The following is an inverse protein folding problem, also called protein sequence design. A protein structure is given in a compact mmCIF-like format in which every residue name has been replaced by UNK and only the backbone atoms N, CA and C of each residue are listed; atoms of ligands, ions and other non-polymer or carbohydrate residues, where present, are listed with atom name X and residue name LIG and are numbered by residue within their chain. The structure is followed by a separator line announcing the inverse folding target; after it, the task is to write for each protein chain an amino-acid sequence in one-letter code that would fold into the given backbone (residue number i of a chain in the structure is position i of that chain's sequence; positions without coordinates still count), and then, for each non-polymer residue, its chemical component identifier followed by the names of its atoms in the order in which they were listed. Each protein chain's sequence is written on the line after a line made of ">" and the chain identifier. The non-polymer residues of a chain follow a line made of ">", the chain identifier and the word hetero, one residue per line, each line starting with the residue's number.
data_IF_058131893051
#
_entry.id   IF_058131893051
#
_cell.length_a   1.000
_cell.length_b   1.000
_cell.length_c   1.000
_cell.angle_alpha   90.00
_cell.angle_beta   90.00
_cell.angle_gamma   90.00
#
_symmetry.space_group_name_H-M   'P 1'
#
loop_
_entity.id
_entity.type
_entity.pdbx_description
1 polymer ?
#
# COMPACT_ATOMS: atom_id res chain seq x y z
N UNK A 1 -61.51 -47.34 4.06
CA UNK A 1 -61.31 -46.57 3.95
C UNK A 1 -59.85 -46.41 2.57
N UNK A 2 -60.18 -45.08 1.75
CA UNK A 2 -60.66 -44.18 1.08
C UNK A 2 -60.30 -44.30 -0.01
N UNK A 3 -61.28 -43.48 -0.75
CA UNK A 3 -61.08 -43.12 -2.45
C UNK A 3 -60.53 -42.16 -2.59
N UNK A 4 -59.40 -41.75 -3.61
CA UNK A 4 -59.90 -41.22 -4.60
C UNK A 4 -58.62 -41.10 -5.72
N UNK A 5 -58.77 -41.60 -7.08
CA UNK A 5 -58.23 -41.25 -8.20
C UNK A 5 -57.97 -39.38 -8.40
N UNK A 6 -57.51 -39.15 -8.88
CA UNK A 6 -57.39 -37.90 -9.90
C UNK A 6 -56.18 -37.46 -11.10
N UNK A 7 -56.03 -37.97 -11.99
CA UNK A 7 -55.26 -37.31 -13.32
C UNK A 7 -56.04 -35.96 -13.71
N UNK A 8 -55.25 -34.88 -13.53
CA UNK A 8 -55.95 -34.05 -14.73
C UNK A 8 -54.48 -33.27 -15.29
N UNK A 9 -54.53 -33.13 -16.39
CA UNK A 9 -54.11 -32.47 -17.82
C UNK A 9 -53.82 -30.93 -17.60
N UNK A 10 -53.11 -30.52 -19.00
CA UNK A 10 -52.37 -29.19 -19.22
C UNK A 10 -51.88 -28.44 -18.91
N UNK A 11 -51.20 -27.37 -19.32
CA UNK A 11 -51.21 -26.99 -20.31
C UNK A 11 -49.89 -26.33 -21.10
N UNK A 12 -49.32 -26.52 -22.20
CA UNK A 12 -48.47 -25.54 -22.91
C UNK A 12 -49.03 -24.28 -23.08
N UNK A 13 -48.75 -23.14 -23.27
CA UNK A 13 -48.54 -21.66 -23.58
C UNK A 13 -47.49 -21.18 -24.27
N UNK A 14 -47.06 -21.36 -25.18
CA UNK A 14 -46.65 -20.16 -26.30
C UNK A 14 -47.59 -19.43 -26.33
N UNK A 15 -46.92 -18.13 -26.36
CA UNK A 15 -47.06 -16.70 -26.79
C UNK A 15 -46.90 -15.58 -26.26
N UNK A 16 -45.91 -14.85 -26.91
CA UNK A 16 -45.99 -12.88 -27.65
C UNK A 16 -44.93 -12.93 -26.03
N UNK A 17 -44.32 -11.39 -26.06
CA UNK A 17 -44.17 -10.37 -26.58
C UNK A 17 -42.90 -10.18 -26.37
N UNK A 18 -42.68 -9.42 -27.79
CA UNK A 18 -41.53 -8.74 -28.15
C UNK A 18 -41.47 -6.63 -27.60
N UNK A 19 -40.52 -6.73 -27.04
CA UNK A 19 -40.40 -5.40 -27.22
C UNK A 19 -39.10 -4.86 -27.13
N UNK A 20 -38.45 -4.71 -28.36
CA UNK A 20 -36.94 -4.04 -27.98
C UNK A 20 -37.07 -2.81 -28.26
N UNK A 21 -36.90 -1.35 -26.98
CA UNK A 21 -36.68 -0.26 -27.26
C UNK A 21 -35.26 -0.08 -27.38
N UNK A 22 -35.35 0.06 -28.82
CA UNK A 22 -34.33 0.74 -29.60
C UNK A 22 -34.76 2.02 -29.53
N UNK A 23 -33.66 3.17 -28.41
CA UNK A 23 -33.72 4.53 -28.65
C UNK A 23 -32.08 4.69 -28.99
N UNK A 24 -32.01 5.00 -30.57
CA UNK A 24 -31.30 5.68 -31.37
C UNK A 24 -31.26 6.89 -30.75
N UNK A 25 -30.62 7.95 -30.42
CA UNK A 25 -30.22 9.13 -29.70
C UNK A 25 -29.64 9.69 -29.86
N UNK A 26 -28.52 10.19 -31.28
CA UNK A 26 -27.58 11.79 -31.50
C UNK A 26 -26.37 11.81 -30.66
N UNK A 27 -25.49 11.09 -31.33
CA UNK A 27 -24.46 11.56 -31.74
C UNK A 27 -24.35 13.23 -31.94
N UNK A 28 -24.20 14.54 -31.21
CA UNK A 28 -23.32 15.53 -31.56
C UNK A 28 -22.41 16.01 -30.27
N UNK A 29 -21.00 16.28 -31.01
CA UNK A 29 -20.01 16.33 -32.13
C UNK A 29 -19.96 17.37 -30.71
N UNK A 30 -19.16 17.64 -29.74
CA UNK A 30 -18.18 19.12 -29.59
C UNK A 30 -16.95 18.27 -29.16
N UNK A 31 -16.03 18.53 -29.85
CA UNK A 31 -14.23 18.66 -29.50
C UNK A 31 -14.27 20.09 -28.83
N UNK A 32 -14.09 20.13 -27.65
CA UNK A 32 -13.41 21.26 -27.13
C UNK A 32 -12.28 20.85 -26.91
N UNK A 33 -11.45 21.53 -27.97
CA UNK A 33 -9.75 21.87 -28.04
C UNK A 33 -9.46 23.02 -26.91
N UNK A 34 -8.86 22.40 -25.97
CA UNK A 34 -8.78 23.00 -24.95
C UNK A 34 -7.11 23.46 -25.34
N UNK A 35 -6.84 24.59 -25.71
CA UNK A 35 -5.12 24.54 -26.13
C UNK A 35 -4.29 24.51 -25.58
N UNK A 36 -3.29 23.70 -25.54
CA UNK A 36 -1.95 23.73 -24.50
C UNK A 36 -1.29 24.87 -24.97
N UNK A 37 -1.53 25.84 -23.39
CA UNK A 37 -0.25 26.52 -23.42
C UNK A 37 1.16 26.37 -23.10
N UNK A 38 1.76 26.20 -23.44
CA UNK A 38 3.01 26.31 -23.44
C UNK A 38 3.36 27.76 -22.41
N UNK A 39 4.06 27.60 -21.70
CA UNK A 39 4.81 28.32 -20.76
C UNK A 39 6.25 27.58 -20.77
N UNK A 40 6.97 27.81 -21.91
CA UNK A 40 8.41 28.07 -21.81
C UNK A 40 8.70 29.05 -21.10
N UNK A 41 9.24 28.91 -19.45
CA UNK A 41 10.42 29.63 -18.70
C UNK A 41 11.34 29.18 -17.97
N UNK A 42 12.43 29.38 -18.94
CA UNK A 42 13.48 29.74 -18.62
C UNK A 42 14.37 30.04 -17.78
N UNK A 43 14.37 29.54 -16.31
CA UNK A 43 15.14 30.01 -15.50
C UNK A 43 16.38 30.20 -14.98
N UNK A 44 17.26 30.72 -15.77
CA UNK A 44 18.52 30.95 -15.56
C UNK A 44 19.29 31.10 -14.33
N UNK A 45 20.21 30.07 -13.83
CA UNK A 45 21.21 30.01 -12.71
C UNK A 45 21.53 30.89 -11.99
N UNK A 46 21.56 31.07 -10.91
CA UNK A 46 22.90 31.91 -10.30
C UNK A 46 23.08 31.14 -9.33
N UNK A 47 24.70 30.52 -9.11
CA UNK A 47 25.28 29.84 -8.30
C UNK A 47 26.43 30.86 -7.68
N UNK A 48 25.77 30.89 -6.06
CA UNK A 48 26.36 31.88 -5.42
C UNK A 48 28.06 31.07 -5.31
N UNK A 49 29.08 31.21 -5.82
CA UNK A 49 30.00 30.79 -4.98
C UNK A 49 30.39 31.31 -4.04
N UNK A 50 29.91 30.88 -2.60
CA UNK A 50 30.94 31.23 -1.30
C UNK A 50 32.02 30.40 -1.21
N UNK A 51 33.13 30.54 -1.18
CA UNK A 51 34.35 30.27 -0.66
C UNK A 51 34.40 31.46 0.14
N UNK A 52 34.12 31.14 1.57
CA UNK A 52 34.66 31.76 2.65
C UNK A 52 36.75 31.94 2.65
N UNK A 53 37.23 32.62 2.88
CA UNK A 53 39.03 32.60 2.50
C UNK A 53 39.06 32.35 3.95
N UNK A 54 40.21 31.33 4.26
CA UNK A 54 40.99 31.17 4.96
C UNK A 54 41.80 31.98 5.70
N UNK A 55 42.02 32.71 6.71
CA UNK A 55 42.20 33.55 6.77
C UNK A 55 44.14 33.04 7.36
N UNK A 56 45.30 33.46 6.43
CA UNK A 56 46.31 33.54 6.65
C UNK A 56 47.08 34.47 7.91
N UNK A 57 47.27 34.45 8.90
CA UNK A 57 48.21 35.48 9.18
C UNK A 57 49.68 34.54 9.68
N UNK A 58 50.80 34.71 8.76
CA UNK A 58 51.63 35.26 8.68
C UNK A 58 52.65 34.39 9.90
N UNK A 59 53.42 33.43 9.36
CA UNK A 59 54.98 32.73 9.61
C UNK A 59 55.49 33.29 11.09
N UNK A 60 56.71 32.71 11.87
CA UNK A 60 57.89 32.25 12.29
C UNK A 60 58.26 31.16 12.45
N UNK A 61 59.32 30.44 11.84
CA UNK A 61 60.08 29.46 12.40
C UNK A 61 60.59 29.45 13.36
N UNK A 62 61.25 27.77 13.27
CA UNK A 62 61.91 27.31 14.20
C UNK A 62 62.10 27.86 16.03
N UNK A 63 62.03 26.68 17.09
CA UNK A 63 63.16 26.54 18.38
C UNK A 63 63.15 25.09 18.52
N UNK A 64 63.97 24.16 18.71
CA UNK A 64 63.94 23.05 19.00
C UNK A 64 63.57 22.77 20.10
N UNK A 65 63.67 21.09 20.31
CA UNK A 65 63.50 20.41 21.89
C UNK A 65 62.82 20.05 22.38
N UNK A 66 62.07 18.87 23.01
CA UNK A 66 62.12 18.21 24.15
C UNK A 66 61.10 17.87 24.54
N UNK A 67 61.43 16.21 24.82
CA UNK A 67 60.28 14.95 25.65
C UNK A 67 59.25 14.70 24.76
N UNK A 68 59.23 13.49 24.19
CA UNK A 68 58.23 12.52 24.23
C UNK A 68 57.79 12.34 25.97
N UNK A 69 56.84 12.55 26.29
CA UNK A 69 56.19 11.64 27.49
C UNK A 69 54.61 10.66 26.88
N UNK A 70 55.20 9.79 26.53
CA UNK A 70 53.76 8.92 26.00
C UNK A 70 53.36 8.88 27.40
N UNK A 71 52.20 9.23 27.97
CA UNK A 71 51.52 8.53 29.31
C UNK A 71 50.03 8.45 28.66
N UNK A 72 50.13 7.60 28.76
CA UNK A 72 48.55 6.47 28.22
C UNK A 72 47.57 7.36 29.17
N UNK A 73 46.15 6.72 28.96
CA UNK A 73 44.69 6.69 29.33
C UNK A 73 43.92 8.41 28.65
N UNK A 74 43.08 8.18 27.41
CA UNK A 74 41.85 7.32 28.27
C UNK A 74 41.43 7.14 27.27
N UNK A 75 41.00 5.51 26.98
CA UNK A 75 39.42 4.77 26.74
C UNK A 75 38.66 5.67 27.21
N UNK A 76 37.81 6.71 27.13
CA UNK A 76 36.99 7.68 27.30
C UNK A 76 35.85 6.36 26.42
N UNK A 77 35.08 5.72 27.00
CA UNK A 77 34.01 5.06 27.50
C UNK A 77 33.54 5.76 26.99
N UNK A 78 32.98 5.79 25.26
CA UNK A 78 32.28 6.48 25.14
C UNK A 78 30.82 5.96 25.59
N UNK A 79 30.24 6.86 26.56
CA UNK A 79 29.05 6.23 26.58
C UNK A 79 27.99 6.51 25.75
N UNK A 80 27.03 5.30 25.63
CA UNK A 80 26.02 6.15 24.03
C UNK A 80 25.37 7.08 24.15
N UNK A 81 25.32 7.68 23.57
CA UNK A 81 24.25 9.00 24.20
C UNK A 81 22.81 8.30 24.30
N UNK A 82 22.10 8.40 25.87
CA UNK A 82 21.06 7.39 26.02
C UNK A 82 19.94 8.66 25.18
N UNK A 83 19.48 7.86 23.79
CA UNK A 83 18.96 8.30 22.71
C UNK A 83 17.12 9.02 23.48
N UNK A 84 16.69 9.98 23.69
CA UNK A 84 15.11 9.90 24.09
C UNK A 84 14.38 9.71 23.43
N UNK A 85 13.63 8.83 24.56
CA UNK A 85 12.39 7.96 24.53
C UNK A 85 12.23 7.52 23.32
N UNK A 86 11.78 8.66 22.54
CA UNK A 86 10.59 9.39 21.24
C UNK A 86 12.10 7.96 19.90
N UNK A 87 12.97 7.94 20.12
CA UNK A 87 14.02 7.70 19.44
C UNK A 87 14.16 6.28 19.40
N UNK A 88 14.24 5.45 20.69
CA UNK A 88 14.19 4.26 21.33
C UNK A 88 12.81 3.76 20.72
N UNK A 89 11.69 4.27 20.83
CA UNK A 89 10.40 4.10 20.44
C UNK A 89 10.58 3.69 18.07
N UNK A 90 11.07 4.74 18.06
CA UNK A 90 10.67 4.53 16.87
C UNK A 90 11.59 3.49 16.22
N UNK A 91 13.00 3.13 17.08
CA UNK A 91 13.66 1.93 16.41
C UNK A 91 12.92 0.35 16.83
N UNK A 92 12.54 0.67 18.01
CA UNK A 92 11.50 -0.33 18.20
C UNK A 92 10.20 -0.92 17.33
N UNK A 93 10.14 -0.03 17.13
CA UNK A 93 8.46 -0.04 15.64
C UNK A 93 8.36 -0.98 14.86
N UNK A 94 7.59 -1.95 14.79
CA UNK A 94 7.70 -3.00 14.06
C UNK A 94 7.01 -2.46 12.34
N UNK A 95 7.50 -3.75 11.39
CA UNK A 95 7.30 -3.81 10.62
C UNK A 95 6.99 -4.74 9.97
N UNK A 96 6.46 -4.42 8.73
CA UNK A 96 5.24 -5.60 8.04
C UNK A 96 6.14 -5.07 6.53
N UNK A 97 6.98 -6.11 5.57
CA UNK A 97 7.46 -5.89 4.48
C UNK A 97 6.81 -7.08 4.15
N UNK A 98 7.48 -7.21 2.58
CA UNK A 98 7.19 -7.83 1.63
C UNK A 98 5.81 -8.06 1.16
N UNK A 99 4.52 -6.78 1.41
CA UNK A 99 2.95 -7.66 1.42
C UNK A 99 2.55 -7.47 -0.04
N UNK A 100 2.14 -8.95 0.23
CA UNK A 100 1.77 -8.57 -1.03
C UNK A 100 0.36 -10.28 -0.37
N UNK A 101 -0.51 -10.71 -1.70
CA UNK A 101 -1.31 -11.76 -1.88
C UNK A 101 -1.00 -12.68 -2.87
N UNK A 102 -1.60 -13.67 -2.15
CA UNK A 102 -1.44 -15.09 -2.11
C UNK A 102 -1.23 -15.69 -3.69
N UNK A 103 -2.16 -14.35 -4.76
CA UNK A 103 -2.45 -14.85 -6.10
C UNK A 103 -3.04 -13.52 -6.36
N UNK A 104 -3.69 -14.04 -7.55
CA UNK A 104 -4.45 -12.78 -8.50
C UNK A 104 -5.80 -12.86 -8.04
N UNK A 105 -6.51 -11.91 -7.11
CA UNK A 105 -7.87 -12.08 -6.39
C UNK A 105 -9.05 -12.15 -7.81
N UNK A 106 -10.12 -13.40 -7.66
CA UNK A 106 -10.83 -13.67 -8.04
C UNK A 106 -12.35 -13.56 -7.35
N UNK A 107 -13.64 -13.25 -7.76
CA UNK A 107 -14.65 -13.40 -7.56
C UNK A 107 -15.12 -14.21 -6.90
N UNK A 108 -15.43 -14.80 -5.65
CA UNK A 108 -15.77 -15.85 -5.25
C UNK A 108 -14.98 -17.07 -4.82
N UNK A 109 -13.37 -16.70 -4.72
CA UNK A 109 -12.39 -17.39 -4.55
C UNK A 109 -11.49 -16.73 -3.45
N UNK A 110 -11.23 -17.26 -2.31
CA UNK A 110 -10.61 -16.87 -1.21
C UNK A 110 -9.10 -16.10 -1.38
N UNK A 111 -9.14 -15.08 -1.65
CA UNK A 111 -7.48 -15.08 -1.34
C UNK A 111 -6.72 -13.85 0.06
N UNK A 112 -5.57 -14.87 -0.04
CA UNK A 112 -4.77 -14.67 1.20
C UNK A 112 -3.81 -12.99 1.76
N UNK A 113 -3.85 -12.81 2.39
CA UNK A 113 -2.71 -11.62 2.44
C UNK A 113 -1.78 -12.31 3.22
N UNK A 114 -0.16 -11.74 2.55
CA UNK A 114 0.71 -12.50 3.04
C UNK A 114 2.32 -11.14 3.37
N UNK A 115 2.72 -11.41 4.03
CA UNK A 115 3.48 -10.51 4.39
C UNK A 115 4.92 -10.96 5.56
N UNK A 116 5.97 -10.37 5.54
CA UNK A 116 6.64 -10.93 6.39
C UNK A 116 6.90 -9.95 7.45
N UNK A 117 7.42 -10.29 8.79
CA UNK A 117 7.71 -9.95 9.93
C UNK A 117 9.07 -9.67 9.78
N UNK A 118 9.47 -8.27 10.39
CA UNK A 118 10.78 -7.93 10.42
C UNK A 118 10.70 -7.04 11.88
N UNK A 119 10.09 -7.92 12.73
CA UNK A 119 10.63 -6.98 14.72
C UNK A 119 11.19 -8.77 15.36
N UNK A 120 11.89 -8.60 16.56
CA UNK A 120 12.20 -9.33 17.30
C UNK A 120 11.42 -9.68 18.35
N UNK A 121 10.43 -9.06 18.26
CA UNK A 121 9.07 -9.42 19.20
C UNK A 121 8.20 -9.76 18.74
N UNK A 122 7.39 -10.99 18.94
CA UNK A 122 6.67 -11.29 19.02
C UNK A 122 5.19 -10.56 18.34
N UNK A 123 4.60 -10.73 17.28
CA UNK A 123 3.53 -10.33 16.79
C UNK A 123 2.25 -10.36 17.48
N UNK A 124 1.56 -9.49 18.12
CA UNK A 124 0.15 -9.30 18.55
C UNK A 124 -0.78 -8.83 17.89
N UNK A 125 -1.91 -7.88 17.85
CA UNK A 125 -3.20 -7.49 17.50
C UNK A 125 -2.60 -6.77 16.42
N UNK A 126 -1.95 -7.27 15.16
CA UNK A 126 -1.46 -6.81 14.07
C UNK A 126 -2.98 -7.00 13.30
N UNK A 127 -2.92 -5.24 12.75
CA UNK A 127 -4.50 -5.15 12.16
C UNK A 127 -4.13 -5.32 10.37
N UNK A 128 -5.39 -6.22 9.65
CA UNK A 128 -5.03 -6.46 8.64
C UNK A 128 -6.69 -5.90 7.95
N UNK A 129 -6.16 -5.37 7.12
CA UNK A 129 -7.29 -5.06 5.92
C UNK A 129 -7.14 -4.92 4.36
N UNK A 130 -8.39 -4.94 3.96
CA UNK A 130 -8.28 -4.91 2.40
C UNK A 130 -9.23 -3.74 1.96
N UNK A 131 -8.55 -2.81 1.20
CA UNK A 131 -8.66 -1.59 0.37
C UNK A 131 -8.62 -2.00 -0.98
N UNK A 132 -10.00 -1.01 -1.25
CA UNK A 132 -10.46 -1.04 -2.93
C UNK A 132 -10.56 -0.38 -3.48
N UNK A 133 -10.21 0.34 -4.84
CA UNK A 133 -10.50 1.70 -5.41
C UNK A 133 -11.26 1.48 -6.62
N UNK A 134 -12.51 2.18 -6.74
CA UNK A 134 -13.19 1.97 -7.77
C UNK A 134 -12.43 3.04 -8.68
N UNK A 135 -11.71 3.81 -8.74
CA UNK A 135 -10.94 4.75 -9.69
C UNK A 135 -9.65 5.83 -8.55
N UNK A 136 -8.99 6.75 -9.15
CA UNK A 136 -7.72 7.32 -8.59
C UNK A 136 -8.01 7.74 -7.48
N UNK A 137 -8.78 8.38 -7.03
CA UNK A 137 -8.54 8.85 -5.52
C UNK A 137 -10.10 8.52 -4.57
N UNK A 138 -10.65 7.16 -4.62
CA UNK A 138 -11.74 6.64 -4.04
C UNK A 138 -11.38 5.74 -3.50
N UNK A 139 -10.83 5.29 -2.20
CA UNK A 139 -9.90 4.22 -1.61
C UNK A 139 -11.43 4.42 -0.58
N UNK A 140 -12.11 2.87 -0.49
CA UNK A 140 -12.80 2.20 0.41
C UNK A 140 -12.13 1.10 1.09
N UNK A 141 -12.08 0.85 2.76
CA UNK A 141 -12.26 -0.43 3.14
C UNK A 141 -13.21 -1.60 2.81
N UNK A 142 -13.06 -3.32 2.50
CA UNK A 142 -13.72 -3.84 1.92
C UNK A 142 -13.26 -5.06 2.82
N UNK A 143 -12.46 -4.96 3.53
CA UNK A 143 -12.24 -6.42 4.77
C UNK A 143 -11.26 -6.10 5.68
N UNK A 144 -11.28 -6.69 6.97
CA UNK A 144 -10.47 -6.68 8.44
C UNK A 144 -9.94 -8.09 8.46
N UNK A 145 -9.79 -9.00 7.50
CA UNK A 145 -9.43 -10.04 8.13
C UNK A 145 -8.16 -10.33 7.01
N UNK A 146 -7.15 -10.79 7.24
CA UNK A 146 -6.09 -11.84 6.87
C UNK A 146 -6.13 -12.70 5.53
N UNK A 147 -7.55 -13.28 5.12
CA UNK A 147 -8.32 -13.78 4.15
C UNK A 147 -9.25 -13.29 4.06
N UNK A 148 -9.81 -13.35 2.57
CA UNK A 148 -10.87 -12.14 2.42
C UNK A 148 -11.73 -13.03 0.48
N UNK A 149 -12.84 -12.85 0.60
CA UNK A 149 -13.59 -13.32 -0.22
C UNK A 149 -14.11 -12.06 -1.44
N UNK A 150 -13.48 -11.62 -2.65
CA UNK A 150 -13.92 -10.91 -3.57
C UNK A 150 -15.34 -10.95 -3.92
N UNK A 151 -16.35 -9.76 -3.35
CA UNK A 151 -17.90 -9.95 -3.91
C UNK A 151 -18.16 -9.76 -5.29
N UNK A 152 -18.86 -10.49 -6.14
CA UNK A 152 -19.88 -9.82 -7.52
C UNK A 152 -19.19 -8.66 -7.76
N UNK A 153 -19.73 -7.30 -6.65
CA UNK A 153 -19.22 -6.36 -6.72
C UNK A 153 -17.99 -5.51 -6.72
N UNK A 154 -17.16 -6.20 -6.46
CA UNK A 154 -15.47 -5.89 -6.51
C UNK A 154 -15.27 -6.26 -8.06
N UNK A 155 -15.76 -6.92 -9.04
CA UNK A 155 -15.45 -7.63 -10.07
C UNK A 155 -15.10 -6.55 -10.84
N UNK A 156 -13.60 -6.34 -11.49
CA UNK A 156 -12.85 -4.73 -12.16
C UNK A 156 -12.47 -4.03 -11.03
N UNK A 157 -13.00 -4.13 -10.13
CA UNK A 157 -12.25 -2.81 -9.06
C UNK A 157 -10.81 -3.36 -8.52
N UNK A 158 -9.92 -2.42 -8.50
CA UNK A 158 -8.91 -2.51 -8.04
C UNK A 158 -8.29 -3.05 -6.44
N UNK A 159 -8.11 -4.33 -5.96
CA UNK A 159 -7.91 -4.01 -4.20
C UNK A 159 -5.98 -3.98 -3.83
N UNK A 160 -6.14 -3.90 -2.57
CA UNK A 160 -4.93 -4.26 -2.31
C UNK A 160 -5.09 -4.75 -0.80
N UNK A 161 -4.24 -5.31 0.11
CA UNK A 161 -3.96 -6.17 0.80
C UNK A 161 -3.11 -4.91 1.89
N UNK A 162 -3.12 -3.94 3.05
CA UNK A 162 -2.45 -3.65 4.17
C UNK A 162 -2.47 -4.70 5.16
N UNK A 163 -1.12 -3.90 5.77
CA UNK A 163 -0.87 -4.35 7.25
C UNK A 163 -0.14 -3.16 8.16
N UNK A 164 -0.83 -3.33 9.16
CA UNK A 164 -0.46 -2.06 10.46
C UNK A 164 -0.08 -3.06 11.16
N UNK A 165 1.22 -3.53 11.67
CA UNK A 165 2.27 -4.32 12.76
C UNK A 165 1.78 -3.67 13.80
N UNK A 166 1.55 -4.53 14.80
CA UNK A 166 1.75 -4.45 16.46
C UNK A 166 2.48 -5.19 16.76
N UNK A 167 3.15 -4.77 17.87
CA UNK A 167 3.46 -5.46 19.45
C UNK A 167 3.22 -4.80 20.61
N UNK A 168 3.62 -5.54 21.74
CA UNK A 168 2.58 -5.36 23.16
C UNK A 168 1.16 -5.64 23.53
N UNK A 169 1.38 -4.91 23.98
CA UNK A 169 0.13 -4.80 24.60
C UNK A 169 -0.49 -3.53 25.96
N UNK A 170 -1.55 -2.95 26.21
CA UNK A 170 -1.76 -1.93 26.90
C UNK A 170 -0.86 -0.59 26.93
N UNK A 171 0.01 -0.20 27.71
CA UNK A 171 0.87 0.91 28.09
C UNK A 171 2.24 0.74 27.14
N UNK A 172 2.53 -0.61 27.17
CA UNK A 172 4.02 -0.96 26.25
C UNK A 172 3.83 -1.17 24.38
N UNK A 173 2.27 -0.88 24.42
CA UNK A 173 1.85 -0.86 22.71
C UNK A 173 2.11 -0.06 21.65
N UNK A 174 3.31 -0.80 21.11
CA UNK A 174 3.96 -0.27 19.63
C UNK A 174 3.16 -0.44 18.07
N UNK A 175 2.77 0.44 17.18
CA UNK A 175 2.10 0.05 15.90
C UNK A 175 2.89 1.05 14.73
N UNK A 176 3.23 0.08 14.59
CA UNK A 176 3.86 0.41 12.77
C UNK A 176 3.33 1.07 11.77
N UNK A 177 4.25 1.41 11.00
CA UNK A 177 3.41 1.84 10.28
C UNK A 177 2.56 0.91 8.78
N UNK A 178 1.28 1.42 8.20
CA UNK A 178 0.62 0.78 7.71
C UNK A 178 1.48 0.64 6.39
N UNK A 179 1.39 -1.35 5.92
CA UNK A 179 2.25 -1.38 4.41
C UNK A 179 1.19 -1.86 3.72
N UNK A 180 1.07 -1.73 2.79
CA UNK A 180 0.18 -2.18 1.28
C UNK A 180 1.08 -2.92 0.40
N UNK A 181 0.23 -3.80 -0.48
CA UNK A 181 0.97 -4.61 -1.81
C UNK A 181 0.45 -3.34 -2.35
N UNK A 182 0.71 -4.03 -3.48
CA UNK A 182 -0.11 -3.33 -5.16
C UNK A 182 -1.45 -3.84 -5.30
N UNK A 183 -1.53 -2.70 -5.96
CA UNK A 183 -3.17 -2.58 -6.57
C UNK A 183 -3.31 -4.06 -7.19
N UNK A 184 -3.79 -4.47 -6.96
CA UNK A 184 -4.22 -5.54 -8.43
C UNK A 184 -5.89 -5.85 -8.77
N UNK A 185 -6.46 -5.78 -9.93
CA UNK A 185 -7.60 -5.73 -10.14
C UNK A 185 -8.23 -7.07 -10.05
N UNK A 186 -9.47 -7.14 -9.63
CA UNK A 186 -9.90 -8.25 -9.58
C UNK A 186 -10.92 -9.05 -10.46
N UNK A 187 -10.35 -10.39 -10.59
CA UNK A 187 -10.74 -10.92 -12.08
C UNK A 187 -11.76 -11.92 -11.85
N UNK A 188 -13.06 -11.81 -12.75
CA UNK A 188 -14.19 -12.74 -12.79
C UNK A 188 -13.32 -13.89 -12.49
N UNK A 189 -14.36 -14.91 -11.62
CA UNK A 189 -14.10 -16.28 -11.85
C UNK A 189 -14.12 -16.83 -13.04
N UNK A 190 -12.85 -17.53 -13.74
CA UNK A 190 -12.82 -19.03 -14.54
C UNK A 190 -13.44 -19.54 -14.66
N UNK A 191 -15.47 -19.42 -15.31
CA UNK A 191 -15.68 -20.78 -15.54
C UNK A 191 -14.61 -21.49 -16.52
N UNK A 192 -13.81 -22.48 -15.34
CA UNK A 192 -13.23 -23.37 -16.42
C UNK A 192 -13.23 -23.43 -18.50
N UNK A 193 -12.00 -23.12 -18.55
CA UNK A 193 -12.25 -22.99 -20.05
C UNK A 193 -12.82 -23.90 -20.82
N UNK A 194 -13.84 -24.06 -21.19
CA UNK A 194 -14.33 -25.11 -22.04
C UNK A 194 -13.53 -25.25 -23.70
N UNK A 195 -12.83 -25.62 -23.71
CA UNK A 195 -12.12 -26.18 -25.10
C UNK A 195 -11.33 -27.79 -24.92
N UNK A 196 -12.53 -28.72 -24.94
CA UNK A 196 -12.71 -29.96 -25.28
C UNK A 196 -13.16 -30.05 -26.38
#
# INVERSE_FOLDING_TARGET
>A
MGFALMTTTHADSLLSSSSRCLSAGRATGRRVIVTLANLSGALAIAWLAGCSEYKASTAAVSGATHESESTGASLSEATPPVAPPREIEARMRPVAAAVAMSGTPQVGSVVRGTYRWMADWPETDTVHLWEAAAGPTRIRVVGRAREMMPSAGLRGVRIRYCVKPVIGEGTSRLTGHKTCSAWTTVDSTRAADVAG
#
